data_IF_560987968572
#
_entry.id   IF_560987968572
#
_cell.length_a   1.000
_cell.length_b   1.000
_cell.length_c   1.000
_cell.angle_alpha   90.00
_cell.angle_beta   90.00
_cell.angle_gamma   90.00
#
_symmetry.space_group_name_H-M   'P 1'
#
loop_
_entity.id
_entity.type
_entity.pdbx_description
1 polymer ?
#
# COMPACT_ATOMS: atom_id res chain seq x y z
N UNK A 1 24.03 -48.92 -69.81
CA UNK A 1 24.65 -47.94 -69.34
C UNK A 1 23.53 -46.95 -69.14
N UNK A 2 23.94 -45.67 -68.53
CA UNK A 2 23.79 -44.49 -67.88
C UNK A 2 22.41 -44.00 -68.11
N UNK A 3 21.56 -43.47 -66.91
CA UNK A 3 21.15 -42.00 -66.80
C UNK A 3 21.26 -41.45 -65.65
N UNK A 4 21.60 -40.09 -65.56
CA UNK A 4 21.95 -39.10 -64.46
C UNK A 4 20.72 -38.93 -63.95
N UNK A 5 20.69 -38.04 -62.40
CA UNK A 5 20.23 -36.88 -61.95
C UNK A 5 20.69 -36.05 -61.22
N UNK A 6 21.09 -35.46 -60.75
CA UNK A 6 21.69 -34.55 -59.58
C UNK A 6 20.41 -34.31 -59.18
N UNK A 7 20.60 -34.47 -57.76
CA UNK A 7 19.42 -33.50 -56.94
C UNK A 7 19.74 -32.42 -55.68
N UNK A 8 19.57 -31.25 -56.23
CA UNK A 8 20.41 -30.33 -55.25
C UNK A 8 19.41 -30.34 -53.40
N UNK A 9 20.60 -30.06 -52.47
CA UNK A 9 20.48 -30.08 -51.58
C UNK A 9 19.74 -28.64 -51.07
N UNK A 10 18.50 -27.94 -50.97
CA UNK A 10 18.18 -27.14 -50.60
C UNK A 10 18.14 -27.05 -48.98
N UNK A 11 18.90 -26.28 -48.71
CA UNK A 11 19.70 -25.88 -47.22
C UNK A 11 18.16 -25.03 -47.11
N UNK A 12 17.61 -25.07 -46.01
CA UNK A 12 16.63 -23.65 -45.22
C UNK A 12 16.80 -23.00 -44.20
N UNK A 13 17.10 -22.03 -45.32
CA UNK A 13 18.07 -20.59 -44.93
C UNK A 13 16.64 -20.37 -43.91
N UNK A 14 17.32 -20.63 -42.13
CA UNK A 14 16.22 -20.25 -41.27
C UNK A 14 15.96 -18.53 -40.99
N UNK A 15 15.07 -18.16 -41.58
CA UNK A 15 14.34 -16.63 -41.16
C UNK A 15 14.68 -16.61 -39.20
N UNK A 16 15.77 -16.04 -38.75
CA UNK A 16 16.02 -16.22 -37.61
C UNK A 16 15.02 -14.85 -37.04
N UNK A 17 13.83 -15.25 -36.75
CA UNK A 17 12.67 -14.43 -36.19
C UNK A 17 13.93 -13.35 -35.22
N UNK A 18 13.71 -11.90 -35.55
CA UNK A 18 13.96 -10.50 -34.83
C UNK A 18 13.48 -10.90 -33.70
N UNK A 19 14.26 -11.33 -32.91
CA UNK A 19 14.13 -10.83 -30.91
C UNK A 19 14.73 -9.71 -31.16
N UNK A 20 13.80 -8.68 -31.02
CA UNK A 20 14.04 -7.29 -30.68
C UNK A 20 15.75 -7.60 -29.20
N UNK A 21 16.05 -8.24 -29.34
CA UNK A 21 18.11 -7.65 -28.58
C UNK A 21 19.04 -7.06 -30.02
N UNK A 22 18.71 -5.55 -30.13
CA UNK A 22 19.34 -4.59 -30.27
C UNK A 22 19.92 -4.54 -29.19
N UNK A 23 21.51 -4.65 -29.53
CA UNK A 23 22.70 -4.52 -29.03
C UNK A 23 22.58 -3.09 -29.62
N UNK A 24 22.04 -1.96 -28.66
CA UNK A 24 22.27 -0.38 -28.95
C UNK A 24 23.25 -0.07 -28.56
N UNK A 25 23.91 0.48 -28.66
CA UNK A 25 25.13 1.21 -28.06
C UNK A 25 24.13 2.84 -27.25
N UNK A 26 23.52 2.86 -26.78
CA UNK A 26 22.94 3.51 -25.48
C UNK A 26 23.14 2.97 -24.18
N UNK A 27 24.09 3.61 -23.26
CA UNK A 27 24.06 3.77 -22.15
C UNK A 27 23.58 2.82 -21.38
N UNK A 28 22.97 1.39 -21.33
CA UNK A 28 22.43 0.74 -20.23
C UNK A 28 22.32 0.67 -19.00
N UNK A 29 21.17 1.88 -18.75
CA UNK A 29 21.69 2.32 -17.10
C UNK A 29 21.53 0.71 -16.49
N UNK A 30 22.07 1.08 -15.08
CA UNK A 30 22.10 0.17 -14.34
C UNK A 30 20.30 0.18 -13.51
N UNK A 31 20.26 -1.11 -12.77
CA UNK A 31 18.92 -1.24 -12.43
C UNK A 31 19.26 0.01 -10.97
N UNK A 32 19.81 -0.23 -10.74
CA UNK A 32 20.76 0.61 -9.79
C UNK A 32 20.16 2.18 -9.74
N UNK A 33 20.58 2.97 -11.08
CA UNK A 33 20.38 4.08 -11.25
C UNK A 33 18.94 4.44 -11.47
N UNK A 34 18.43 3.30 -12.90
CA UNK A 34 16.90 3.25 -12.32
C UNK A 34 16.32 3.21 -11.02
N UNK A 35 16.58 2.58 -9.88
CA UNK A 35 15.98 2.73 -8.76
C UNK A 35 15.85 4.24 -7.97
N UNK A 36 17.01 4.42 -8.18
CA UNK A 36 17.48 5.85 -7.68
C UNK A 36 17.26 6.89 -8.22
N UNK A 37 16.97 6.86 -9.66
CA UNK A 37 16.48 8.14 -10.29
C UNK A 37 14.56 7.92 -10.22
N UNK A 38 13.89 6.73 -10.06
CA UNK A 38 12.30 6.92 -9.69
C UNK A 38 12.59 7.17 -8.22
N UNK A 39 13.03 6.44 -6.88
CA UNK A 39 13.49 7.51 -5.94
C UNK A 39 13.36 8.57 -6.04
N UNK A 40 14.19 9.45 -6.42
CA UNK A 40 14.65 10.68 -6.58
C UNK A 40 12.75 11.30 -7.29
N UNK A 41 11.92 10.72 -8.47
CA UNK A 41 11.53 11.27 -8.80
C UNK A 41 9.63 11.06 -8.02
N UNK A 42 10.28 10.31 -6.97
CA UNK A 42 8.86 10.01 -6.17
C UNK A 42 8.88 11.29 -5.11
N UNK A 43 10.23 11.41 -4.48
CA UNK A 43 10.59 12.28 -3.53
C UNK A 43 9.92 13.90 -4.14
N UNK A 44 9.95 14.37 -5.56
CA UNK A 44 9.59 15.43 -6.19
C UNK A 44 8.13 15.35 -5.89
N UNK A 45 7.13 14.43 -5.82
CA UNK A 45 5.53 14.62 -6.27
C UNK A 45 4.91 15.25 -4.85
N UNK A 46 3.98 15.87 -5.56
CA UNK A 46 3.21 16.69 -4.15
C UNK A 46 1.42 15.62 -4.04
N UNK A 47 1.75 15.12 -4.77
CA UNK A 47 0.22 13.64 -4.46
C UNK A 47 0.71 12.76 -4.96
N UNK A 48 0.23 11.26 -4.55
CA UNK A 48 -0.01 9.99 -5.03
C UNK A 48 -1.21 9.25 -4.66
N UNK A 49 -1.44 8.32 -5.63
CA UNK A 49 -2.12 7.30 -5.26
C UNK A 49 -1.53 6.12 -5.15
N UNK A 50 -1.46 4.96 -4.24
CA UNK A 50 -1.04 3.74 -3.94
C UNK A 50 -1.78 2.74 -3.77
N UNK A 51 -1.94 2.06 -4.81
CA UNK A 51 -2.39 0.67 -4.49
C UNK A 51 -2.07 -0.75 -3.90
N UNK A 52 -2.62 -1.09 -2.81
CA UNK A 52 -1.74 -1.56 -2.00
C UNK A 52 -2.48 -3.47 -1.96
N UNK A 53 -1.79 -4.29 -2.39
CA UNK A 53 -2.35 -5.71 -2.27
C UNK A 53 -1.45 -6.79 -1.59
N UNK A 54 -1.50 -7.46 -0.39
CA UNK A 54 -0.99 -8.33 0.77
C UNK A 54 -2.29 -9.66 -0.06
N UNK A 55 -1.20 -10.58 0.31
CA UNK A 55 -1.40 -11.83 0.60
C UNK A 55 -0.84 -12.07 2.23
N UNK A 56 -1.81 -12.53 2.98
CA UNK A 56 -1.56 -12.94 4.30
C UNK A 56 -1.25 -14.47 4.61
N UNK A 57 -0.23 -14.55 5.49
CA UNK A 57 0.13 -16.04 5.85
C UNK A 57 -0.97 -17.27 6.72
N UNK A 58 -2.34 -16.39 6.69
CA UNK A 58 -3.24 -17.70 6.98
C UNK A 58 -3.97 -17.75 5.79
N UNK A 59 -3.72 -17.38 4.54
CA UNK A 59 -4.68 -17.42 3.53
C UNK A 59 -5.69 -16.05 3.61
N UNK A 60 -5.65 -15.66 2.29
CA UNK A 60 -6.73 -14.10 2.55
C UNK A 60 -5.91 -13.24 1.37
N UNK A 61 -6.19 -12.23 0.92
CA UNK A 61 -5.64 -10.89 0.71
C UNK A 61 -6.10 -9.64 1.72
N UNK A 62 -5.33 -8.88 1.69
CA UNK A 62 -5.67 -7.79 2.11
C UNK A 62 -5.49 -6.34 1.21
N UNK A 63 -6.35 -5.49 0.77
CA UNK A 63 -6.07 -4.70 -0.03
C UNK A 63 -6.09 -3.30 0.27
N UNK A 64 -5.94 -2.00 0.12
CA UNK A 64 -6.00 -0.55 0.54
C UNK A 64 -5.52 -0.06 -0.91
N UNK A 65 -6.51 1.14 -0.51
CA UNK A 65 -5.88 2.09 -1.78
C UNK A 65 -5.48 3.51 -1.20
N UNK A 66 -4.66 4.10 -0.92
CA UNK A 66 -4.08 5.05 -0.08
C UNK A 66 -3.94 6.64 -1.35
N UNK A 67 -4.98 7.59 -1.12
CA UNK A 67 -4.38 8.88 -1.49
C UNK A 67 -4.03 9.97 -0.54
N UNK A 68 -2.52 10.81 -1.09
CA UNK A 68 -1.95 11.41 -0.38
C UNK A 68 -1.63 12.09 -0.68
N UNK A 69 -1.79 13.84 -0.35
CA UNK A 69 -0.50 15.07 -0.54
C UNK A 69 0.49 15.01 0.01
N UNK A 70 1.12 14.11 0.54
CA UNK A 70 2.30 13.84 0.84
C UNK A 70 2.55 14.60 1.72
N UNK A 71 1.74 15.57 2.21
CA UNK A 71 1.71 16.63 3.59
C UNK A 71 0.88 16.37 4.50
N UNK A 72 -0.20 16.97 4.58
CA UNK A 72 -1.34 17.17 5.88
C UNK A 72 -2.58 16.50 5.70
N UNK A 73 -2.67 15.97 4.22
CA UNK A 73 -3.84 15.23 3.62
C UNK A 73 -3.88 13.62 3.07
N UNK A 74 -4.37 12.62 4.12
CA UNK A 74 -4.29 11.32 3.70
C UNK A 74 -5.98 11.05 3.78
N UNK A 75 -6.12 9.31 2.69
CA UNK A 75 -6.96 8.62 2.71
C UNK A 75 -6.74 7.68 2.75
N UNK A 76 -6.86 6.70 3.57
CA UNK A 76 -6.59 4.97 3.21
C UNK A 76 -7.95 4.06 3.62
N UNK A 77 -7.93 3.47 2.39
CA UNK A 77 -9.18 2.54 2.71
C UNK A 77 -8.86 1.19 2.74
N UNK A 78 -9.08 0.56 3.45
CA UNK A 78 -8.13 -1.00 3.49
C UNK A 78 -9.38 -2.25 3.40
N UNK A 79 -9.86 -2.74 3.44
CA UNK A 79 -10.18 -3.81 2.96
C UNK A 79 -9.39 -5.59 3.07
N UNK A 80 -10.41 -6.54 3.98
CA UNK A 80 -9.92 -7.70 4.13
C UNK A 80 -10.67 -9.18 3.27
N UNK A 81 -10.20 -10.01 2.52
CA UNK A 81 -11.17 -11.12 2.32
C UNK A 81 -11.94 -11.69 3.12
N UNK A 82 -11.64 -12.00 4.26
CA UNK A 82 -12.22 -12.55 5.27
C UNK A 82 -13.11 -11.47 5.83
N UNK A 83 -13.43 -10.91 5.51
CA UNK A 83 -14.42 -9.52 6.27
C UNK A 83 -14.15 -8.25 6.32
N UNK A 84 -14.01 -7.41 6.63
CA UNK A 84 -13.83 -5.86 7.68
C UNK A 84 -13.54 -5.14 6.49
N UNK A 85 -13.69 -3.51 7.24
CA UNK A 85 -13.08 -2.45 6.52
C UNK A 85 -12.98 -1.54 7.48
N UNK A 86 -11.35 -0.98 7.09
CA UNK A 86 -11.16 0.45 7.86
C UNK A 86 -10.82 1.43 6.66
N UNK A 87 -11.11 2.91 7.17
CA UNK A 87 -11.03 3.63 6.48
C UNK A 87 -9.95 4.68 7.67
N UNK A 88 -8.74 5.32 7.27
CA UNK A 88 -8.24 6.32 7.71
C UNK A 88 -8.18 7.43 7.55
N UNK A 89 -8.64 8.52 7.54
CA UNK A 89 -8.61 9.50 7.03
C UNK A 89 -7.68 11.13 7.81
N UNK A 90 -6.52 11.74 7.68
CA UNK A 90 -5.48 12.68 7.97
C UNK A 90 -6.43 13.47 7.50
N UNK A 91 -6.57 14.59 8.32
CA UNK A 91 -6.66 16.28 8.05
C UNK A 91 -5.53 17.12 8.88
N UNK A 92 -4.90 17.65 8.35
CA UNK A 92 -3.35 18.40 9.08
C UNK A 92 -2.83 17.35 9.97
N UNK A 93 -3.00 17.66 11.52
CA UNK A 93 -2.70 16.42 12.23
C UNK A 93 -4.00 15.59 13.04
N UNK A 94 -5.03 15.76 12.57
CA UNK A 94 -5.95 14.89 13.17
C UNK A 94 -6.29 13.54 12.05
N UNK A 95 -6.16 12.25 13.16
CA UNK A 95 -6.46 11.50 12.09
C UNK A 95 -8.12 11.08 12.45
N UNK A 96 -8.82 10.81 11.78
CA UNK A 96 -10.20 10.30 11.49
C UNK A 96 -10.20 8.79 10.93
N UNK A 97 -10.79 8.20 11.68
CA UNK A 97 -10.82 6.64 12.19
C UNK A 97 -12.09 6.05 11.89
N UNK A 98 -12.35 5.39 10.57
CA UNK A 98 -13.94 4.89 10.40
C UNK A 98 -14.19 3.31 9.95
N UNK A 99 -13.94 2.34 11.28
CA UNK A 99 -14.05 0.75 10.76
C UNK A 99 -15.49 0.62 10.45
N UNK A 100 -15.91 -0.41 10.26
CA UNK A 100 -17.00 -1.19 9.89
C UNK A 100 -17.32 -1.94 11.05
N UNK A 101 -18.76 -2.37 10.89
CA UNK A 101 -18.96 -3.51 12.45
C UNK A 101 -17.68 -4.87 12.27
N UNK A 102 -17.82 -5.49 10.74
CA UNK A 102 -17.27 -6.73 10.59
C UNK A 102 -15.49 -6.68 10.99
N UNK A 103 -14.94 -5.14 10.68
CA UNK A 103 -13.81 -4.99 11.20
C UNK A 103 -13.45 -5.49 12.77
N UNK A 104 -14.41 -4.71 13.48
CA UNK A 104 -14.64 -4.25 14.80
C UNK A 104 -14.54 -6.04 15.78
N UNK A 105 -15.65 -6.70 15.09
CA UNK A 105 -15.43 -7.78 15.76
C UNK A 105 -14.12 -8.79 15.21
N UNK A 106 -13.79 -8.64 14.19
CA UNK A 106 -12.58 -9.40 13.80
C UNK A 106 -11.45 -9.24 14.56
N UNK A 107 -11.12 -7.92 14.72
CA UNK A 107 -9.82 -7.71 15.24
C UNK A 107 -9.79 -7.29 16.84
N UNK A 108 -11.22 -6.74 17.50
CA UNK A 108 -11.36 -6.42 18.81
C UNK A 108 -12.10 -7.34 19.35
N UNK A 109 -11.86 -8.27 20.49
CA UNK A 109 -12.38 -9.00 21.27
C UNK A 109 -13.68 -8.74 22.14
N UNK A 110 -13.16 -7.55 23.37
CA UNK A 110 -13.85 -7.01 24.28
C UNK A 110 -14.15 -5.80 23.74
N UNK A 111 -15.22 -5.20 23.80
CA UNK A 111 -15.82 -3.76 23.34
C UNK A 111 -16.23 -2.79 25.20
N UNK A 112 -15.97 -2.38 25.33
CA UNK A 112 -16.41 -1.24 26.65
C UNK A 112 -17.52 -0.14 25.70
N UNK A 113 -18.93 -0.13 26.50
CA UNK A 113 -19.40 1.00 25.53
C UNK A 113 -19.68 1.81 26.51
N UNK A 114 -20.52 2.87 26.23
CA UNK A 114 -20.89 3.68 27.33
C UNK A 114 -22.16 3.24 27.23
N UNK A 115 -22.57 3.12 28.97
CA UNK A 115 -23.92 2.67 29.80
C UNK A 115 -25.08 3.97 29.23
N UNK A 116 -24.43 5.08 29.22
CA UNK A 116 -25.58 6.32 29.75
C UNK A 116 -25.07 7.52 28.16
N UNK A 117 -26.12 7.48 27.33
CA UNK A 117 -25.61 8.77 26.63
C UNK A 117 -26.12 7.61 25.31
N UNK A 118 -24.83 8.09 24.29
CA UNK A 118 -24.70 7.82 23.13
C UNK A 118 -24.03 6.77 23.19
N UNK A 119 -24.25 5.14 22.69
CA UNK A 119 -23.62 4.28 22.78
C UNK A 119 -21.87 4.24 22.24
N UNK A 120 -21.25 5.34 22.83
CA UNK A 120 -19.65 5.07 22.08
C UNK A 120 -18.95 4.00 22.92
N UNK A 121 -17.95 3.72 22.01
CA UNK A 121 -16.72 2.72 22.04
C UNK A 121 -15.63 3.01 23.13
N UNK A 122 -16.19 3.07 24.46
CA UNK A 122 -14.92 3.62 25.35
C UNK A 122 -13.56 2.79 25.52
N UNK A 123 -13.75 1.54 24.89
CA UNK A 123 -12.05 0.99 24.67
C UNK A 123 -12.58 -0.49 24.02
N UNK A 124 -11.35 -0.61 23.78
CA UNK A 124 -11.73 -2.33 22.84
C UNK A 124 -10.11 -2.92 23.43
N UNK A 125 -10.28 -4.26 23.80
CA UNK A 125 -9.42 -4.85 24.04
C UNK A 125 -9.06 -6.52 22.97
N UNK A 126 -8.06 -6.55 22.34
CA UNK A 126 -7.66 -7.36 21.55
C UNK A 126 -6.78 -7.98 22.79
N UNK A 127 -6.92 -9.33 22.23
CA UNK A 127 -6.22 -9.97 23.63
C UNK A 127 -5.94 -11.25 22.86
N UNK A 128 -4.50 -12.26 22.72
CA UNK A 128 -3.76 -13.25 22.25
C UNK A 128 -2.94 -13.79 23.15
N UNK A 129 -2.33 -14.97 22.81
CA UNK A 129 -1.67 -16.01 24.12
C UNK A 129 -0.11 -14.97 23.46
N UNK A 130 0.31 -13.82 22.52
CA UNK A 130 1.65 -13.10 22.59
C UNK A 130 1.51 -12.03 22.99
N UNK A 131 0.02 -11.35 23.10
CA UNK A 131 -0.01 -9.81 22.53
C UNK A 131 -1.20 -9.42 23.39
N UNK A 132 -1.10 -8.40 24.36
CA UNK A 132 -3.00 -7.77 24.49
C UNK A 132 -2.71 -6.19 24.47
N UNK A 133 -3.48 -5.99 23.45
CA UNK A 133 -4.26 -4.05 23.16
C UNK A 133 -4.88 -3.62 23.57
N UNK A 134 -5.00 -2.89 24.33
CA UNK A 134 -6.22 -1.90 25.46
C UNK A 134 -6.06 -0.41 24.00
N UNK A 135 -7.21 -0.25 23.61
CA UNK A 135 -7.35 0.93 22.78
C UNK A 135 -8.00 1.60 23.78
N UNK A 136 -8.19 2.55 24.37
CA UNK A 136 -9.23 3.83 24.63
C UNK A 136 -9.69 4.71 23.94
N UNK A 137 -10.91 5.13 24.27
CA UNK A 137 -11.47 6.38 23.13
C UNK A 137 -11.87 7.56 24.18
N UNK A 138 -12.18 8.78 23.95
CA UNK A 138 -12.11 9.20 24.89
C UNK A 138 -12.17 11.09 24.00
N UNK A 139 -12.94 11.97 24.84
CA UNK A 139 -12.57 13.53 23.67
C UNK A 139 -13.50 13.57 22.79
N UNK A 140 -15.03 12.55 23.08
CA UNK A 140 -15.71 12.61 21.73
C UNK A 140 -16.43 13.85 21.59
N UNK A 141 -16.74 14.38 20.35
CA UNK A 141 -17.30 15.66 19.78
C UNK A 141 -16.18 16.78 20.02
N UNK A 142 -15.68 16.66 21.15
CA UNK A 142 -14.89 17.80 21.62
C UNK A 142 -14.03 18.89 19.80
N UNK A 143 -14.38 20.13 20.84
CA UNK A 143 -13.85 20.84 19.57
C UNK A 143 -12.08 20.63 19.46
N UNK A 144 -11.53 20.20 18.52
CA UNK A 144 -9.93 20.39 18.30
C UNK A 144 -9.32 21.35 18.10
N UNK A 145 -8.46 21.86 18.76
CA UNK A 145 -7.49 23.25 18.27
C UNK A 145 -6.55 22.76 18.02
N UNK A 146 -6.23 22.42 16.41
CA UNK A 146 -5.04 21.74 16.21
C UNK A 146 -4.23 23.19 15.94
N UNK A 147 -2.97 23.11 15.97
CA UNK A 147 -1.93 23.90 15.33
C UNK A 147 -0.83 23.14 14.61
N UNK A 148 -0.37 23.62 13.43
CA UNK A 148 0.75 22.86 13.22
C UNK A 148 1.95 23.33 14.39
N UNK A 149 2.65 21.77 13.93
CA UNK A 149 3.97 22.45 15.24
C UNK A 149 4.95 23.33 14.57
N UNK A 150 5.68 24.03 16.00
CA UNK A 150 6.64 25.09 15.59
C UNK A 150 7.80 24.90 14.94
N UNK A 151 8.09 25.56 14.10
CA UNK A 151 9.52 24.35 13.33
C UNK A 151 10.65 24.68 14.48
N UNK A 152 10.55 23.23 14.03
CA UNK A 152 12.35 22.62 15.31
C UNK A 152 11.13 21.16 16.23
N UNK A 153 9.68 21.60 16.13
CA UNK A 153 9.03 20.61 17.21
C UNK A 153 8.70 19.36 16.41
N UNK A 154 8.77 19.06 15.29
CA UNK A 154 8.86 18.55 14.47
C UNK A 154 9.97 17.30 14.14
N UNK A 155 10.41 16.10 14.36
CA UNK A 155 11.38 15.60 13.75
C UNK A 155 10.89 14.97 12.90
N UNK A 156 12.20 15.18 11.94
CA UNK A 156 12.26 15.20 10.62
C UNK A 156 12.67 13.28 10.60
N UNK A 157 11.96 12.56 10.49
CA UNK A 157 12.68 11.69 10.08
C UNK A 157 13.27 11.21 8.76
N UNK A 158 14.13 12.13 8.43
CA UNK A 158 14.75 12.43 7.10
C UNK A 158 16.12 11.87 6.60
N UNK A 159 15.90 10.66 5.75
CA UNK A 159 17.12 10.35 4.84
C UNK A 159 16.63 10.45 3.00
#
# INVERSE_FOLDING_TARGET
MAAVTTTALCLPAGTALAGCGAGGSGEDRSAGDILDEANATIRKLSSVTVDITNRTTSGGTVTSRLVTDLDGRCRSRTTWSGGGVLEQIRLGTTDYVRPDRAYLQKWKKIFYVAEEGEPYLLKTVYESAAQRTTTSFSGFDEPLNLRAPKPGEVLSTGG
#
